data_IF_476307322109
#
_entry.id   IF_476307322109
#
_cell.length_a   1.000
_cell.length_b   1.000
_cell.length_c   1.000
_cell.angle_alpha   90.00
_cell.angle_beta   90.00
_cell.angle_gamma   90.00
#
_symmetry.space_group_name_H-M   'P 1'
#
loop_
_entity.id
_entity.type
_entity.pdbx_description
1 polymer ?
#
# COMPACT_ATOMS: atom_id res chain seq x y z
N UNK A 1 0.93 13.49 -4.26
CA UNK A 1 0.37 11.92 -4.42
C UNK A 1 0.79 11.30 -2.57
N UNK A 2 -0.28 10.61 -2.39
CA UNK A 2 -0.04 9.76 -0.79
C UNK A 2 -0.21 8.10 -1.20
N UNK A 3 0.37 7.47 -0.40
CA UNK A 3 0.54 5.87 -0.90
C UNK A 3 -0.45 5.29 0.07
N UNK A 4 -1.14 4.90 -0.51
CA UNK A 4 -1.95 4.33 0.74
C UNK A 4 -1.30 2.43 0.42
N UNK A 5 -1.45 1.83 1.70
CA UNK A 5 -0.78 0.36 2.12
C UNK A 5 -2.07 -0.52 2.92
N UNK A 6 -2.40 -1.51 2.98
CA UNK A 6 -3.02 -2.67 3.40
C UNK A 6 -2.07 -2.87 4.60
N UNK A 7 -2.31 -3.34 5.51
CA UNK A 7 -1.30 -4.22 6.34
C UNK A 7 -2.40 -5.06 7.69
N UNK A 8 -1.97 -6.03 8.55
CA UNK A 8 -2.11 -6.43 9.56
C UNK A 8 -1.53 -6.77 10.70
N UNK A 9 -1.27 -7.50 11.57
CA UNK A 9 -0.44 -7.89 12.56
C UNK A 9 0.68 -9.07 12.24
N UNK A 10 -0.04 -9.88 11.43
CA UNK A 10 0.79 -11.06 10.81
C UNK A 10 1.36 -10.69 9.64
N UNK A 11 1.54 -9.03 9.10
CA UNK A 11 2.74 -8.83 8.01
C UNK A 11 3.37 -7.76 8.55
N UNK A 12 3.42 -7.62 9.42
CA UNK A 12 3.64 -5.91 10.61
C UNK A 12 5.15 -6.14 10.22
N UNK A 13 6.20 -6.90 10.41
CA UNK A 13 7.64 -7.32 9.72
C UNK A 13 8.12 -6.77 8.58
N UNK A 14 7.16 -7.07 7.91
CA UNK A 14 7.16 -6.64 6.14
C UNK A 14 6.71 -5.06 5.69
N UNK A 15 5.30 -4.73 6.52
CA UNK A 15 4.93 -3.12 6.73
C UNK A 15 6.44 -2.46 6.78
N UNK A 16 7.00 -3.11 8.02
CA UNK A 16 8.04 -2.26 8.28
C UNK A 16 8.83 -2.08 7.15
N UNK A 17 9.73 -3.16 6.57
CA UNK A 17 10.76 -2.87 5.87
C UNK A 17 10.05 -2.34 4.67
N UNK A 18 8.78 -2.53 4.29
CA UNK A 18 8.08 -1.51 2.95
C UNK A 18 8.35 0.39 3.31
N UNK A 19 7.60 0.38 4.66
CA UNK A 19 7.85 2.08 5.03
C UNK A 19 9.16 2.71 5.21
N UNK A 20 9.95 1.89 5.59
CA UNK A 20 12.21 2.38 5.71
C UNK A 20 12.03 2.28 4.61
N UNK A 21 12.01 1.21 3.43
CA UNK A 21 11.95 1.20 2.15
C UNK A 21 11.88 3.00 1.70
N UNK A 22 10.46 3.37 1.80
CA UNK A 22 9.75 4.52 0.94
C UNK A 22 10.60 5.52 1.48
N UNK A 23 10.50 5.65 3.00
CA UNK A 23 11.66 6.32 3.77
C UNK A 23 12.92 7.04 3.05
N UNK A 24 13.44 5.73 2.85
CA UNK A 24 14.58 6.05 2.11
C UNK A 24 15.06 7.03 0.93
N UNK A 25 14.10 6.23 -0.21
CA UNK A 25 14.03 6.66 -1.48
C UNK A 25 13.20 7.80 -2.01
N UNK A 26 12.28 8.47 -1.04
CA UNK A 26 10.96 9.01 -1.49
C UNK A 26 10.96 9.88 -0.06
N UNK A 27 10.22 10.94 0.13
CA UNK A 27 9.51 11.35 0.68
C UNK A 27 8.06 11.56 0.68
N UNK A 28 7.35 10.54 -0.05
CA UNK A 28 5.94 10.65 -0.12
C UNK A 28 5.15 9.82 0.88
N UNK A 29 3.92 10.93 1.92
CA UNK A 29 3.22 10.20 2.43
C UNK A 29 2.72 8.91 2.52
N UNK A 30 2.58 8.16 3.46
CA UNK A 30 1.85 6.95 3.59
C UNK A 30 0.89 7.02 4.36
N UNK A 31 -0.21 6.19 3.94
CA UNK A 31 -1.38 6.09 4.98
C UNK A 31 -1.63 4.20 4.95
N UNK A 32 -1.76 4.28 5.78
CA UNK A 32 -2.55 2.26 6.67
C UNK A 32 -3.50 2.39 6.59
N UNK A 33 -4.33 1.50 5.72
CA UNK A 33 -5.20 0.81 5.98
C UNK A 33 -5.31 -0.09 7.28
N UNK A 34 -5.85 -0.60 8.38
CA UNK A 34 -5.42 -1.78 9.18
C UNK A 34 -6.83 -2.66 9.73
N UNK A 35 -7.30 -3.26 9.88
CA UNK A 35 -8.08 -3.90 10.48
C UNK A 35 -7.84 -3.48 12.22
N UNK A 36 -9.80 -3.32 12.12
CA UNK A 36 -10.16 -3.00 14.09
C UNK A 36 -8.91 -3.85 14.51
N UNK A 37 -8.74 -4.92 14.51
CA UNK A 37 -8.23 -5.85 15.47
C UNK A 37 -6.64 -5.59 15.49
N UNK A 38 -5.94 -5.58 14.37
CA UNK A 38 -4.41 -5.20 14.51
C UNK A 38 -3.76 -4.24 14.95
N UNK A 39 -3.81 -4.64 16.47
CA UNK A 39 -3.58 -3.88 17.55
C UNK A 39 -1.87 -3.63 17.68
N UNK A 40 -1.25 -4.49 16.79
CA UNK A 40 0.50 -4.57 16.85
C UNK A 40 0.56 -3.60 15.45
N UNK A 41 0.09 -3.38 14.79
CA UNK A 41 -0.11 -2.48 13.29
C UNK A 41 -0.44 -1.09 13.91
N UNK A 42 -1.27 -0.90 14.41
CA UNK A 42 -2.17 0.05 15.69
C UNK A 42 -0.99 1.07 15.96
N UNK A 43 -0.38 -0.29 16.64
CA UNK A 43 0.77 0.83 17.55
C UNK A 43 1.93 1.27 17.03
N UNK A 44 2.30 0.24 16.14
CA UNK A 44 3.45 0.73 15.16
C UNK A 44 2.97 2.12 14.45
N UNK A 45 2.15 2.10 13.88
CA UNK A 45 1.56 3.64 13.13
C UNK A 45 1.62 4.72 13.96
N UNK A 46 1.33 4.59 14.82
CA UNK A 46 1.35 5.53 15.71
C UNK A 46 2.82 5.91 16.39
N UNK A 47 3.49 5.07 16.80
CA UNK A 47 4.95 5.58 16.93
C UNK A 47 5.78 5.97 15.78
N UNK A 48 4.99 5.80 14.58
CA UNK A 48 5.91 6.07 13.65
C UNK A 48 5.57 7.46 13.05
N UNK A 49 4.45 8.21 13.80
CA UNK A 49 3.50 9.21 13.12
C UNK A 49 3.14 8.94 11.29
N UNK A 50 2.76 7.61 11.15
CA UNK A 50 1.59 7.01 9.61
C UNK A 50 0.53 7.16 10.03
N UNK A 51 -0.47 8.09 9.22
CA UNK A 51 -1.43 8.43 9.14
C UNK A 51 -2.26 6.77 8.78
N UNK A 52 -3.13 6.28 9.48
CA UNK A 52 -3.77 5.38 9.48
C UNK A 52 -5.58 5.54 9.84
N UNK A 53 -5.95 4.56 8.72
CA UNK A 53 -7.46 3.83 9.37
C UNK A 53 -7.94 2.80 9.63
N UNK A 54 -8.55 2.82 10.58
CA UNK A 54 -8.96 1.33 11.46
C UNK A 54 -10.43 0.95 10.78
N UNK A 55 -11.31 -0.19 10.47
CA UNK A 55 -12.18 -0.87 9.83
C UNK A 55 -12.53 -1.99 10.50
N UNK A 56 -13.93 -2.05 10.43
CA UNK A 56 -14.12 -3.62 10.78
C UNK A 56 -14.36 -4.54 9.67
N UNK A 57 -13.73 -5.38 9.45
CA UNK A 57 -13.85 -6.11 7.98
C UNK A 57 -14.11 -7.60 8.42
N UNK A 58 -14.92 -8.48 7.84
CA UNK A 58 -15.23 -9.38 8.54
C UNK A 58 -14.25 -10.50 8.32
N UNK A 59 -13.80 -11.55 9.45
CA UNK A 59 -12.98 -12.39 9.20
C UNK A 59 -12.92 -13.25 8.10
N UNK A 60 -11.88 -12.93 7.33
CA UNK A 60 -11.48 -13.82 6.16
C UNK A 60 -10.22 -14.25 5.98
N UNK A 61 -10.02 -15.21 4.86
CA UNK A 61 -8.29 -15.51 4.68
C UNK A 61 -7.78 -13.97 4.42
N UNK A 62 -6.34 -13.41 4.72
CA UNK A 62 -5.34 -12.42 5.06
C UNK A 62 -5.58 -12.25 3.38
N UNK A 63 -5.50 -12.59 2.38
CA UNK A 63 -5.64 -12.47 1.23
C UNK A 63 -6.82 -12.04 0.74
N UNK A 64 -8.12 -12.25 1.28
CA UNK A 64 -9.51 -11.51 0.82
C UNK A 64 -9.54 -10.11 2.05
N UNK A 65 -8.81 -10.23 3.02
CA UNK A 65 -9.10 -9.18 4.14
C UNK A 65 -8.18 -7.79 3.24
N UNK A 66 -7.39 -7.95 2.97
CA UNK A 66 -6.38 -7.23 2.00
C UNK A 66 -7.30 -6.76 1.00
N UNK A 67 -7.83 -7.82 0.14
CA UNK A 67 -8.62 -7.13 -0.94
C UNK A 67 -10.24 -6.25 -0.59
N UNK A 68 -10.12 -6.83 0.28
CA UNK A 68 -11.64 -5.97 1.10
C UNK A 68 -11.16 -4.69 1.44
N UNK A 69 -10.28 -4.66 2.12
CA UNK A 69 -9.31 -2.99 2.72
C UNK A 69 -9.18 -2.40 0.99
N UNK A 70 -8.55 -2.72 0.11
CA UNK A 70 -7.95 -2.37 -0.76
C UNK A 70 -9.64 -1.29 -1.67
N UNK A 71 -10.46 -2.18 -1.51
CA UNK A 71 -11.96 -1.49 -2.41
C UNK A 71 -12.89 -1.07 -1.58
N UNK A 72 -12.45 -1.29 0.17
CA UNK A 72 -12.99 0.15 1.16
C UNK A 72 -12.04 1.67 1.07
N UNK A 73 -10.43 1.41 0.44
CA UNK A 73 -9.87 2.46 0.27
C UNK A 73 -10.85 3.28 -1.03
N UNK A 74 -10.57 2.54 -2.27
CA UNK A 74 -11.49 3.39 -3.21
C UNK A 74 -12.31 4.12 -2.66
N UNK A 75 -13.51 3.73 -1.98
CA UNK A 75 -14.64 3.89 -1.78
C UNK A 75 -14.87 5.35 0.08
N UNK A 76 -13.42 5.06 0.80
CA UNK A 76 -13.60 5.78 1.29
C UNK A 76 -12.81 7.36 0.69
N UNK A 77 -12.16 7.25 0.16
CA UNK A 77 -11.13 8.45 -0.71
C UNK A 77 -11.71 9.18 -1.62
N UNK A 78 -13.08 8.85 -1.95
CA UNK A 78 -13.06 9.26 -3.62
C UNK A 78 -13.21 10.91 -4.11
N UNK A 79 -12.71 11.34 -2.80
CA UNK A 79 -12.59 13.25 -3.48
C UNK A 79 -10.81 13.08 -3.41
N UNK A 80 -9.71 12.39 -2.69
CA UNK A 80 -8.58 12.40 -2.71
C UNK A 80 -7.88 12.63 -4.04
N UNK A 81 -6.89 13.40 -4.62
CA UNK A 81 -5.80 13.12 -5.94
C UNK A 81 -5.29 12.24 -5.74
N UNK A 82 -4.30 11.86 -6.74
CA UNK A 82 -4.36 10.37 -7.12
C UNK A 82 -4.09 9.64 -6.17
N UNK A 83 -4.19 8.48 -6.16
CA UNK A 83 -3.67 7.22 -4.72
C UNK A 83 -3.26 6.37 -5.44
N UNK A 84 -1.85 6.38 -4.66
CA UNK A 84 -1.41 5.22 -5.21
C UNK A 84 -1.18 3.78 -4.36
N UNK A 85 -2.17 3.13 -4.64
CA UNK A 85 -2.04 2.02 -4.08
C UNK A 85 -0.84 0.12 -3.90
N UNK A 86 -0.14 0.51 -3.23
CA UNK A 86 0.99 -0.31 -2.86
C UNK A 86 1.03 -1.56 -2.01
N UNK A 87 0.93 -2.69 -2.36
CA UNK A 87 0.93 -3.90 -1.57
C UNK A 87 2.37 -3.62 -0.61
N UNK A 88 2.42 -4.41 0.30
CA UNK A 88 3.74 -4.12 1.30
C UNK A 88 4.84 -4.95 1.09
N UNK A 89 4.50 -6.17 0.17
CA UNK A 89 5.65 -7.32 -0.29
C UNK A 89 6.56 -6.57 -1.37
N UNK A 90 5.90 -5.21 -2.30
CA UNK A 90 6.89 -4.32 -2.85
C UNK A 90 7.91 -3.54 -2.07
N UNK A 91 9.38 -3.62 -3.03
CA UNK A 91 10.45 -3.17 -2.72
C UNK A 91 11.38 -1.93 -3.22
N UNK A 92 11.11 -0.54 -3.19
CA UNK A 92 11.42 0.27 -3.74
C UNK A 92 12.93 0.31 -3.60
N UNK A 93 13.10 0.75 -5.46
CA UNK A 93 14.83 1.01 -5.70
C UNK A 93 15.16 2.08 -6.43
N UNK A 94 14.47 2.71 -6.64
CA UNK A 94 14.25 4.40 -7.18
C UNK A 94 13.21 5.21 -6.07
N UNK A 95 13.57 6.79 -6.78
CA UNK A 95 12.28 7.69 -5.74
C UNK A 95 10.98 7.56 -6.95
N UNK A 96 10.18 7.44 -6.35
CA UNK A 96 8.95 7.14 -6.83
C UNK A 96 7.84 8.56 -7.22
N UNK A 97 8.27 9.60 -6.54
CA UNK A 97 7.83 10.74 -6.61
C UNK A 97 7.43 11.05 -7.79
N UNK A 98 7.72 10.82 -9.07
CA UNK A 98 7.47 11.01 -10.88
C UNK A 98 6.75 10.12 -10.94
N UNK A 99 5.91 8.94 -9.91
CA UNK A 99 5.15 8.43 -10.61
C UNK A 99 3.32 9.25 -10.32
N UNK A 100 3.49 10.68 -9.68
CA UNK A 100 2.22 11.61 -9.77
C UNK A 100 2.35 11.80 -10.98
N UNK A 101 3.08 12.20 -12.23
CA UNK A 101 3.04 12.70 -13.73
C UNK A 101 2.88 11.63 -14.68
N UNK A 102 3.01 10.29 -14.19
CA UNK A 102 2.50 9.29 -14.83
C UNK A 102 1.24 8.99 -15.14
N UNK A 103 0.81 9.19 -16.93
CA UNK A 103 -0.83 8.76 -16.91
C UNK A 103 -1.24 7.55 -16.27
N UNK A 104 -2.58 7.26 -15.71
CA UNK A 104 -2.73 6.24 -15.09
C UNK A 104 -2.81 4.56 -16.43
N UNK A 105 -3.40 5.32 -17.16
CA UNK A 105 -3.06 4.13 -18.66
C UNK A 105 -1.47 3.90 -18.88
N UNK A 106 -0.77 4.56 -18.24
CA UNK A 106 0.88 4.33 -18.76
C UNK A 106 1.25 3.12 -17.40
N UNK A 107 0.70 3.54 -16.43
CA UNK A 107 1.26 2.59 -14.98
C UNK A 107 0.16 1.10 -15.25
N UNK A 108 -0.82 1.10 -16.04
CA UNK A 108 -1.42 -0.14 -16.28
C UNK A 108 -0.83 -0.67 -17.82
N UNK A 109 0.04 -0.03 -18.92
CA UNK A 109 0.61 -0.28 -19.69
C UNK A 109 2.26 -1.04 -18.75
N UNK A 110 2.80 -0.47 -17.94
CA UNK A 110 3.81 -1.01 -17.95
C UNK A 110 3.38 -2.37 -16.79
N UNK A 111 2.42 -2.12 -15.99
CA UNK A 111 2.33 -3.16 -15.51
C UNK A 111 1.89 -4.65 -16.25
N UNK A 112 1.48 -4.97 -17.45
CA UNK A 112 2.01 -6.06 -18.44
C UNK A 112 2.54 -6.71 -19.33
N UNK A 113 3.78 -4.92 -19.31
CA UNK A 113 5.02 -5.25 -19.93
C UNK A 113 6.36 -6.41 -18.88
N UNK A 114 5.83 -6.34 -17.81
CA UNK A 114 6.20 -7.46 -16.95
C UNK A 114 5.97 -8.74 -16.66
N UNK A 115 4.89 -9.27 -17.48
CA UNK A 115 4.08 -10.35 -16.95
C UNK A 115 4.10 -10.71 -18.39
N UNK A 116 5.16 -10.56 -18.99
CA UNK A 116 5.67 -11.27 -20.42
C UNK A 116 7.10 -11.67 -20.66
N UNK A 117 7.85 -11.06 -19.62
CA UNK A 117 9.29 -11.77 -19.24
C UNK A 117 9.33 -12.72 -18.85
N UNK A 118 8.32 -13.26 -18.40
CA UNK A 118 8.44 -14.44 -17.21
C UNK A 118 7.92 -15.70 -18.20
N UNK A 119 7.12 -16.09 -19.47
CA UNK A 119 7.05 -16.94 -20.23
C UNK A 119 7.91 -17.30 -21.25
N UNK A 120 9.62 -17.60 -21.62
CA UNK A 120 10.58 -17.88 -21.98
C UNK A 120 11.38 -18.46 -21.63
N UNK A 121 11.16 -19.76 -20.31
CA UNK A 121 12.27 -20.63 -20.67
C UNK A 121 11.32 -21.91 -20.55
#
# INVERSE_FOLDING_TARGET
MQLYTVFDDNFLEMAQSFVNSERFFSSVPICAHLPDTARAAVKYCKQNKIEHFTGNYPKRSAKQTSRLLKMGCANLHKEEEPIAYMDIDIVFQNDISQLEDLNPNYLWALSQREGHQTTLR
#
